data_IF_701657484769
#
_entry.id   IF_701657484769
#
_cell.length_a   1.000
_cell.length_b   1.000
_cell.length_c   1.000
_cell.angle_alpha   90.00
_cell.angle_beta   90.00
_cell.angle_gamma   90.00
#
_symmetry.space_group_name_H-M   'P 1'
#
loop_
_entity.id
_entity.type
_entity.pdbx_description
1 polymer ?
#
# COMPACT_ATOMS: atom_id res chain seq x y z
N UNK A 1 1.44 -4.19 25.96
CA UNK A 1 2.66 -4.75 26.15
C UNK A 1 2.48 -5.59 24.56
N UNK A 2 3.19 -5.37 23.61
CA UNK A 2 3.35 -5.79 22.22
C UNK A 2 4.03 -7.65 23.19
N UNK A 3 3.29 -8.83 22.77
CA UNK A 3 4.00 -9.66 22.75
C UNK A 3 5.49 -10.21 21.69
N UNK A 4 6.01 -10.05 21.54
CA UNK A 4 7.52 -10.53 20.17
C UNK A 4 6.49 -11.69 19.48
N UNK A 5 6.26 -12.04 19.82
CA UNK A 5 5.20 -12.71 18.17
C UNK A 5 4.79 -11.70 17.41
N UNK A 6 3.33 -11.17 18.28
CA UNK A 6 3.06 -9.81 17.77
C UNK A 6 3.75 -8.99 17.02
N UNK A 7 4.58 -8.59 17.62
CA UNK A 7 5.83 -7.31 17.20
C UNK A 7 6.40 -7.59 15.61
N UNK A 8 6.56 -9.27 15.31
CA UNK A 8 7.58 -9.92 14.27
C UNK A 8 6.15 -10.16 13.23
N UNK A 9 5.13 -10.32 13.60
CA UNK A 9 4.12 -10.58 12.69
C UNK A 9 3.91 -9.13 11.98
N UNK A 10 3.70 -8.31 13.14
CA UNK A 10 3.23 -6.81 12.49
C UNK A 10 4.16 -5.89 11.66
N UNK A 11 5.46 -6.70 11.36
CA UNK A 11 6.64 -6.07 10.98
C UNK A 11 6.27 -7.00 9.90
N UNK A 12 6.32 -8.32 9.71
CA UNK A 12 6.22 -9.29 8.83
C UNK A 12 4.86 -8.67 7.57
N UNK A 13 3.96 -8.18 8.12
CA UNK A 13 2.91 -7.45 7.35
C UNK A 13 3.34 -6.07 6.89
N UNK A 14 4.22 -5.12 7.55
CA UNK A 14 4.08 -3.99 7.30
C UNK A 14 5.02 -4.30 5.87
N UNK A 15 6.26 -4.81 5.91
CA UNK A 15 7.13 -5.25 4.59
C UNK A 15 6.86 -6.19 3.79
N UNK A 16 6.03 -6.77 4.22
CA UNK A 16 5.12 -7.53 2.73
C UNK A 16 4.28 -6.73 2.32
N UNK A 17 3.37 -6.32 2.57
CA UNK A 17 1.95 -5.11 1.91
C UNK A 17 3.17 -4.17 1.24
N UNK A 18 4.42 -3.42 2.03
CA UNK A 18 5.16 -2.17 1.30
C UNK A 18 5.94 -3.18 0.05
N UNK A 19 6.45 -3.81 0.17
CA UNK A 19 7.31 -4.76 -0.85
C UNK A 19 6.22 -5.31 -2.07
N UNK A 20 5.20 -5.76 -1.76
CA UNK A 20 3.92 -5.97 -2.87
C UNK A 20 3.37 -4.24 -3.69
N UNK A 21 3.27 -3.39 -2.79
CA UNK A 21 3.45 -1.90 -3.50
C UNK A 21 4.38 -1.32 -4.08
N UNK A 22 5.53 -1.83 -3.84
CA UNK A 22 7.06 -1.46 -4.34
C UNK A 22 6.75 -2.22 -5.89
N UNK A 23 6.52 -3.61 -5.62
CA UNK A 23 7.09 -4.02 -6.80
C UNK A 23 5.69 -4.00 -7.99
N UNK A 24 4.42 -3.48 -7.27
CA UNK A 24 3.08 -2.78 -8.15
C UNK A 24 3.65 -2.10 -9.33
N UNK A 25 4.48 -0.96 -8.55
CA UNK A 25 4.72 0.41 -9.33
C UNK A 25 5.99 -0.05 -10.41
N UNK A 26 7.09 -0.79 -9.98
CA UNK A 26 7.74 -1.56 -10.89
C UNK A 26 7.50 -2.15 -11.97
N UNK A 27 6.32 -2.83 -12.03
CA UNK A 27 5.45 -3.79 -13.16
C UNK A 27 4.47 -2.67 -13.73
N UNK A 28 4.28 -1.68 -12.97
CA UNK A 28 3.38 -0.49 -14.13
C UNK A 28 3.59 -0.17 -15.00
N UNK A 29 5.33 0.54 -14.61
CA UNK A 29 5.99 0.91 -15.09
C UNK A 29 6.66 0.65 -16.25
N UNK A 30 7.68 -0.21 -15.70
CA UNK A 30 8.08 -1.27 -16.82
C UNK A 30 7.50 -2.23 -18.01
N UNK A 31 6.34 -2.75 -17.56
CA UNK A 31 5.73 -3.33 -18.28
C UNK A 31 4.10 -3.21 -18.73
N UNK A 32 3.41 -2.18 -18.50
CA UNK A 32 2.43 -2.52 -18.21
C UNK A 32 2.03 -1.09 -18.95
N UNK A 33 2.97 -0.03 -18.90
CA UNK A 33 2.84 1.38 -19.52
C UNK A 33 1.84 2.18 -19.00
N UNK A 34 1.99 2.50 -17.34
CA UNK A 34 1.25 3.21 -16.61
C UNK A 34 -0.48 2.97 -17.07
N UNK A 35 -0.84 1.79 -16.94
CA UNK A 35 -2.18 1.57 -16.85
C UNK A 35 -2.69 1.39 -14.97
N UNK A 36 -3.45 2.63 -14.65
CA UNK A 36 -3.67 2.90 -13.32
C UNK A 36 -4.40 2.23 -12.48
N UNK A 37 -5.29 1.17 -13.79
CA UNK A 37 -6.03 -0.07 -13.00
C UNK A 37 -5.45 -0.94 -12.17
N UNK A 38 -4.09 -0.97 -12.83
CA UNK A 38 -2.69 -2.08 -12.74
C UNK A 38 -2.38 -1.72 -10.92
N UNK A 39 -1.88 -0.52 -10.85
CA UNK A 39 -2.04 0.16 -9.61
C UNK A 39 -2.76 0.06 -8.22
N UNK A 40 -3.90 0.37 -8.80
CA UNK A 40 -5.02 -0.28 -8.27
C UNK A 40 -5.57 -1.69 -7.51
N UNK A 41 -5.50 -2.48 -8.33
CA UNK A 41 -5.16 -4.13 -8.44
C UNK A 41 -3.90 -4.51 -7.14
N UNK A 42 -3.21 -4.10 -7.18
CA UNK A 42 -1.72 -4.09 -6.46
C UNK A 42 -1.91 -3.61 -5.10
N UNK A 43 -2.50 -2.53 -4.91
CA UNK A 43 -3.13 -1.94 -3.52
C UNK A 43 -4.33 -2.80 -2.97
N UNK A 44 -5.62 -3.95 -3.81
CA UNK A 44 -6.45 -4.58 -3.25
C UNK A 44 -5.41 -5.63 -2.63
N UNK A 45 -4.64 -6.29 -3.11
CA UNK A 45 -3.53 -7.62 -3.08
C UNK A 45 -2.93 -6.96 -2.04
N UNK A 46 -1.76 -6.43 -1.72
CA UNK A 46 -1.32 -5.66 -0.78
C UNK A 46 -1.74 -5.86 0.75
N UNK A 47 -3.36 -4.63 0.70
CA UNK A 47 -3.98 -4.92 1.83
C UNK A 47 -4.83 -5.90 2.53
N UNK A 48 -5.39 -6.62 1.48
CA UNK A 48 -5.62 -8.56 1.75
C UNK A 48 -4.30 -9.06 2.31
N UNK A 49 -3.35 -8.91 1.48
CA UNK A 49 -2.07 -10.00 1.65
C UNK A 49 -1.64 -10.15 3.24
N UNK A 50 -1.43 -8.34 3.59
CA UNK A 50 -0.96 -7.47 4.80
C UNK A 50 -1.75 -7.94 6.10
N UNK A 51 -3.12 -7.61 5.68
CA UNK A 51 -4.05 -8.16 6.84
C UNK A 51 -4.18 -10.08 7.11
N UNK A 52 -4.03 -10.44 6.25
CA UNK A 52 -3.95 -11.88 5.80
C UNK A 52 -2.58 -11.93 7.09
N UNK A 53 -1.12 -11.59 7.11
CA UNK A 53 -0.02 -12.24 8.01
C UNK A 53 -0.19 -11.46 8.74
N UNK A 54 -0.75 -10.14 8.75
CA UNK A 54 -0.78 -9.69 10.51
C UNK A 54 -1.73 -9.97 11.30
N UNK A 55 -3.10 -10.81 10.79
CA UNK A 55 -3.96 -10.88 11.28
C UNK A 55 -4.89 -10.02 12.43
N UNK A 56 -4.77 -8.43 11.78
CA UNK A 56 -5.42 -7.35 11.88
C UNK A 56 -6.05 -7.03 10.52
N UNK A 57 -7.00 -6.45 11.09
CA UNK A 57 -7.49 -5.57 9.59
C UNK A 57 -6.93 -4.26 8.93
N UNK A 58 -5.93 -3.88 10.31
CA UNK A 58 -5.44 -2.34 10.18
C UNK A 58 -4.07 -2.34 9.45
N UNK A 59 -3.85 -3.47 8.94
CA UNK A 59 -2.17 -3.73 8.98
C UNK A 59 -2.15 -3.34 7.49
N UNK A 60 -2.99 -3.73 6.77
CA UNK A 60 -3.03 -3.20 5.39
C UNK A 60 -2.89 -1.87 4.83
N UNK A 61 -3.70 -1.30 5.55
CA UNK A 61 -3.78 0.12 5.88
C UNK A 61 -2.62 1.16 6.23
N UNK A 62 -2.15 -0.12 7.05
CA UNK A 62 -0.74 0.60 7.89
C UNK A 62 0.75 0.50 6.82
N UNK A 63 0.49 -0.43 6.29
CA UNK A 63 1.71 -0.80 5.07
C UNK A 63 1.39 0.12 4.17
N UNK A 64 0.38 0.52 3.33
CA UNK A 64 -0.25 1.60 2.66
C UNK A 64 0.21 3.02 2.86
N UNK A 65 -0.01 3.24 4.41
CA UNK A 65 0.71 4.63 5.06
C UNK A 65 2.33 4.33 4.84
N UNK A 66 2.86 3.62 4.97
CA UNK A 66 4.23 3.32 4.82
C UNK A 66 5.07 3.84 3.44
N UNK A 67 4.07 2.66 2.53
CA UNK A 67 4.27 3.39 1.10
C UNK A 67 4.00 4.73 0.48
N UNK A 68 2.85 5.25 1.25
CA UNK A 68 2.52 6.72 0.88
C UNK A 68 3.87 7.48 1.22
N UNK A 69 4.20 7.53 2.56
CA UNK A 69 5.18 8.20 3.46
C UNK A 69 6.65 7.94 2.08
N UNK A 70 6.84 6.46 2.20
CA UNK A 70 7.96 6.72 1.19
C UNK A 70 8.44 7.08 -0.15
N UNK A 71 7.21 6.75 -0.86
CA UNK A 71 6.77 7.45 -1.78
C UNK A 71 6.66 8.69 -2.20
N UNK A 72 6.03 9.36 -0.94
CA UNK A 72 6.01 11.08 -0.80
C UNK A 72 7.57 11.55 -0.43
N UNK A 73 8.08 10.79 -0.01
CA UNK A 73 9.79 11.37 0.24
C UNK A 73 10.61 11.61 -1.02
N UNK A 74 10.66 10.56 -1.38
CA UNK A 74 11.34 9.53 -2.22
C UNK A 74 10.94 10.81 -3.43
N UNK A 75 10.08 10.96 -3.81
CA UNK A 75 8.98 11.97 -5.10
C UNK A 75 9.59 13.91 -4.32
N UNK A 76 9.43 14.18 -3.64
CA UNK A 76 10.05 15.57 -2.84
C UNK A 76 11.65 15.36 -3.24
N UNK A 77 12.32 14.29 -3.18
CA UNK A 77 13.84 14.44 -3.67
C UNK A 77 14.31 14.61 -4.65
N UNK A 78 13.66 13.60 -5.78
CA UNK A 78 14.13 13.49 -7.05
C UNK A 78 13.23 14.08 -8.11
N UNK A 79 12.00 14.32 -7.92
CA UNK A 79 10.93 14.99 -9.02
C UNK A 79 10.81 16.08 -9.00
N UNK A 80 10.36 16.41 -10.17
CA UNK A 80 10.14 17.89 -10.54
C UNK A 80 8.59 18.34 -10.28
N UNK A 81 8.52 19.45 -10.22
CA UNK A 81 7.21 20.43 -8.87
C UNK A 81 6.22 19.74 -9.81
N UNK A 82 6.25 19.57 -11.34
CA UNK A 82 4.66 18.89 -12.00
C UNK A 82 4.47 17.78 -11.57
N UNK A 83 5.42 16.60 -11.52
CA UNK A 83 5.21 15.34 -11.10
C UNK A 83 4.55 15.13 -10.10
N UNK A 84 5.21 16.12 -9.24
CA UNK A 84 4.81 15.92 -7.59
C UNK A 84 2.80 15.79 -7.62
N UNK A 85 2.24 16.54 -7.96
CA UNK A 85 0.85 16.63 -8.06
C UNK A 85 0.06 15.63 -9.02
N UNK A 86 0.97 15.39 -10.12
CA UNK A 86 0.10 13.85 -10.68
C UNK A 86 0.31 12.64 -9.47
N UNK A 87 1.49 12.79 -8.98
CA UNK A 87 1.93 11.39 -7.98
C UNK A 87 1.17 11.41 -6.69
N UNK A 88 0.93 12.94 -6.46
CA UNK A 88 0.23 13.08 -5.20
C UNK A 88 -1.54 12.34 -5.72
N UNK A 89 -2.20 12.62 -6.62
CA UNK A 89 -3.26 12.18 -7.11
C UNK A 89 -3.18 10.79 -7.21
N UNK A 90 -2.58 10.58 -8.10
CA UNK A 90 -2.47 8.93 -7.69
C UNK A 90 -2.31 8.27 -6.65
N UNK A 91 -1.45 8.67 -5.25
CA UNK A 91 -1.28 8.61 -3.76
C UNK A 91 -2.71 7.95 -3.80
N UNK A 92 -3.03 9.58 -3.43
CA UNK A 92 -4.75 9.69 -2.81
C UNK A 92 -5.76 8.56 -3.48
N UNK A 93 -5.93 8.29 -5.05
CA UNK A 93 -6.96 7.55 -5.18
C UNK A 93 -6.27 5.94 -4.71
N UNK A 94 -4.98 5.83 -4.59
CA UNK A 94 -5.16 4.32 -3.92
C UNK A 94 -5.17 4.32 -2.51
N UNK A 95 -4.91 5.04 -1.65
CA UNK A 95 -5.25 4.90 -0.60
C UNK A 95 -6.96 4.85 -0.42
N UNK A 96 -7.56 5.81 -1.20
CA UNK A 96 -8.93 5.44 -1.44
C UNK A 96 -9.53 3.98 -1.46
N UNK A 97 -8.89 3.53 -2.33
CA UNK A 97 -8.91 1.95 -2.29
C UNK A 97 -8.72 1.31 -1.46
N UNK A 98 -7.31 1.45 -0.74
CA UNK A 98 -7.10 0.83 0.36
C UNK A 98 -8.03 0.66 1.50
N UNK A 99 -8.67 1.81 1.54
CA UNK A 99 -9.75 2.35 3.00
C UNK A 99 -10.72 1.31 2.52
N UNK A 100 -11.15 1.48 0.95
CA UNK A 100 -12.38 0.84 0.76
C UNK A 100 -12.58 -0.30 0.89
N UNK A 101 -11.52 -1.19 0.55
CA UNK A 101 -10.86 -3.00 0.39
C UNK A 101 -10.61 -3.22 2.17
N UNK A 102 -10.04 -2.06 2.94
CA UNK A 102 -10.25 -2.71 4.28
C UNK A 102 -12.07 -2.48 5.04
N UNK A 103 -12.49 -1.31 4.65
CA UNK A 103 -14.00 -1.79 5.29
C UNK A 103 -14.77 -2.62 5.04
N UNK A 104 -14.92 -3.19 3.51
CA UNK A 104 -15.11 -4.11 3.11
C UNK A 104 -15.21 -5.35 3.86
N UNK A 105 -13.67 -5.58 3.63
CA UNK A 105 -13.09 -6.48 4.60
C UNK A 105 -13.55 -6.95 6.34
N UNK A 106 -13.50 -5.79 6.94
CA UNK A 106 -14.53 -5.44 8.05
C UNK A 106 -15.39 -5.44 8.51
N UNK A 107 -16.55 -5.97 7.23
CA UNK A 107 -17.85 -5.82 7.34
C UNK A 107 -18.05 -7.19 6.95
N UNK A 108 -17.28 -8.27 6.19
CA UNK A 108 -17.40 -9.35 5.52
C UNK A 108 -17.14 -10.35 7.16
N UNK A 109 -15.81 -9.68 7.71
CA UNK A 109 -14.85 -10.55 8.87
C UNK A 109 -15.76 -10.18 10.06
N UNK A 110 -17.23 -9.68 9.90
CA UNK A 110 -17.48 -9.46 11.65
C UNK A 110 -18.85 -10.98 11.35
#
# INVERSE_FOLDING_TARGET
MLDIYQLSRMIASLTIGFVILYVGVLLNDFILKNTSIVMLLFVVIAVIIANKIGNKLWYGIGSFILFFIFSSQFTIFLGEPEEIQLITDSLVLQGIVALIVTLILDLIEK
#
